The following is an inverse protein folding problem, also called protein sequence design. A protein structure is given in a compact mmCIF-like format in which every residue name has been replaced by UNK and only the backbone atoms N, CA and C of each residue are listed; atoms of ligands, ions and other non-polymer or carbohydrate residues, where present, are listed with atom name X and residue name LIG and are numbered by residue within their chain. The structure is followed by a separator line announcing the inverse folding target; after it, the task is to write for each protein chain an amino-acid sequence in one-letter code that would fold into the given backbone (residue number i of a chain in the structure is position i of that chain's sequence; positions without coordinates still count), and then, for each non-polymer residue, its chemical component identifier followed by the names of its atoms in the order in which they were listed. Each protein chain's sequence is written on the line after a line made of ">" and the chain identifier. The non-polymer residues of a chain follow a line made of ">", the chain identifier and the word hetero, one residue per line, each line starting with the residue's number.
data_IF_599144453634
#
_entry.id   IF_599144453634
#
_cell.length_a   1.000
_cell.length_b   1.000
_cell.length_c   1.000
_cell.angle_alpha   90.00
_cell.angle_beta   90.00
_cell.angle_gamma   90.00
#
_symmetry.space_group_name_H-M   'P 1'
#
loop_
_entity.id
_entity.type
_entity.pdbx_description
1 polymer ?
#
# COMPACT_ATOMS: atom_id res chain seq x y z
N UNK A 1 -15.59 -19.67 22.81
CA UNK A 1 -16.70 -18.65 22.81
C UNK A 1 -15.72 -17.37 22.13
N UNK A 2 -16.19 -16.83 20.97
CA UNK A 2 -15.48 -15.47 20.31
C UNK A 2 -15.38 -14.55 21.41
N UNK A 3 -14.64 -13.13 21.08
CA UNK A 3 -14.79 -12.11 21.87
C UNK A 3 -15.31 -10.84 21.00
N UNK A 4 -16.53 -10.31 21.66
CA UNK A 4 -16.67 -9.14 20.66
C UNK A 4 -16.53 -7.77 21.26
N UNK A 5 -16.48 -7.04 20.42
CA UNK A 5 -15.97 -5.86 20.77
C UNK A 5 -17.07 -4.69 19.62
N UNK A 6 -18.09 -3.81 20.67
CA UNK A 6 -18.27 -3.04 19.28
C UNK A 6 -17.87 -1.17 18.99
N UNK A 7 -18.09 -1.42 17.94
CA UNK A 7 -17.41 0.03 17.14
C UNK A 7 -18.44 1.43 17.92
N UNK A 8 -17.57 2.13 18.21
CA UNK A 8 -19.02 3.60 18.83
C UNK A 8 -19.72 3.18 17.85
N UNK A 9 -19.79 3.80 16.72
CA UNK A 9 -20.86 3.78 15.74
C UNK A 9 -21.79 2.81 15.58
N UNK A 10 -22.07 1.62 16.14
CA UNK A 10 -22.77 0.66 16.37
C UNK A 10 -23.84 1.09 17.35
N UNK A 11 -25.31 1.32 17.34
CA UNK A 11 -26.33 1.26 17.86
C UNK A 11 -26.55 -0.03 18.91
N UNK A 12 -25.68 0.15 20.19
CA UNK A 12 -26.07 -1.05 21.05
C UNK A 12 -27.35 -1.45 21.86
N UNK A 13 -27.68 -2.32 22.19
CA UNK A 13 -28.93 -2.48 23.37
C UNK A 13 -27.46 -2.79 24.20
N UNK A 14 -28.24 -2.57 25.73
CA UNK A 14 -28.27 -2.40 26.59
C UNK A 14 -27.09 -4.67 27.06
N UNK A 15 -27.76 -5.41 26.15
CA UNK A 15 -27.49 -6.29 26.57
C UNK A 15 -25.96 -6.51 25.88
N UNK A 16 -25.70 -6.10 24.17
CA UNK A 16 -24.55 -5.66 23.51
C UNK A 16 -23.64 -5.12 24.54
N UNK A 17 -23.56 -4.19 25.40
CA UNK A 17 -22.52 -3.50 26.03
C UNK A 17 -22.09 -4.29 27.47
N UNK A 18 -23.21 -4.78 28.15
CA UNK A 18 -22.79 -5.95 29.07
C UNK A 18 -22.60 -7.14 28.39
N UNK A 19 -22.27 -7.95 27.17
CA UNK A 19 -21.91 -8.76 26.87
C UNK A 19 -20.39 -8.25 26.49
N UNK A 20 -20.38 -6.96 25.69
CA UNK A 20 -18.63 -6.73 25.90
C UNK A 20 -18.13 -6.24 26.51
N UNK A 21 -18.46 -5.93 27.56
CA UNK A 21 -17.76 -5.30 29.24
C UNK A 21 -17.60 -6.77 29.53
N UNK A 22 -18.40 -7.78 30.03
CA UNK A 22 -17.79 -8.81 29.67
C UNK A 22 -16.36 -9.65 29.18
N UNK A 23 -16.94 -9.20 27.85
CA UNK A 23 -15.84 -9.74 26.32
C UNK A 23 -14.28 -9.59 27.11
N UNK A 24 -14.53 -8.17 27.51
CA UNK A 24 -13.59 -7.66 27.31
C UNK A 24 -12.83 -7.37 29.09
N UNK A 25 -13.27 -7.77 29.79
CA UNK A 25 -13.04 -7.90 30.82
C UNK A 25 -12.11 -9.99 31.12
N UNK A 26 -12.86 -10.47 30.38
CA UNK A 26 -11.95 -11.47 30.34
C UNK A 26 -10.98 -12.14 29.16
N UNK A 27 -10.52 -10.97 27.99
CA UNK A 27 -9.88 -10.89 27.50
C UNK A 27 -8.46 -10.38 27.33
N UNK A 28 -7.55 -11.59 27.33
CA UNK A 28 -6.40 -11.27 27.70
C UNK A 28 -5.09 -10.85 26.62
N UNK A 29 -6.32 -10.46 25.33
CA UNK A 29 -5.34 -10.00 24.11
C UNK A 29 -5.16 -10.82 22.95
N UNK A 30 -4.76 -10.97 21.85
CA UNK A 30 -5.04 -11.88 20.82
C UNK A 30 -6.08 -11.37 20.13
N UNK A 31 -6.90 -12.17 19.25
CA UNK A 31 -7.55 -11.81 18.25
C UNK A 31 -9.11 -11.65 18.80
N UNK A 32 -9.38 -11.20 18.39
CA UNK A 32 -11.31 -10.41 18.70
C UNK A 32 -11.92 -10.03 17.61
N UNK A 33 -13.31 -10.07 17.82
CA UNK A 33 -14.20 -9.94 16.85
C UNK A 33 -14.83 -8.31 17.08
N UNK A 34 -14.56 -7.05 16.23
CA UNK A 34 -14.87 -5.77 16.37
C UNK A 34 -16.57 -5.83 15.41
N UNK A 35 -17.07 -5.54 15.89
CA UNK A 35 -18.68 -5.52 15.18
C UNK A 35 -18.65 -3.79 15.08
N UNK A 36 -18.72 -3.40 13.52
CA UNK A 36 -18.89 -2.81 12.87
C UNK A 36 -20.24 -2.05 12.19
N UNK A 37 -21.10 -3.07 11.95
CA UNK A 37 -22.88 -2.79 11.72
C UNK A 37 -23.44 -3.67 12.66
N UNK A 38 -24.88 -3.52 12.93
CA UNK A 38 -25.69 -4.48 13.50
C UNK A 38 -26.91 -4.15 12.75
N UNK A 39 -27.57 -4.86 12.31
CA UNK A 39 -28.69 -4.26 11.72
C UNK A 39 -30.06 -5.47 12.73
N UNK A 40 -31.21 -4.58 12.53
CA UNK A 40 -32.09 -4.60 13.45
C UNK A 40 -32.77 -6.25 13.57
N UNK A 41 -32.55 -6.96 12.54
CA UNK A 41 -32.89 -8.69 12.34
C UNK A 41 -31.73 -9.53 13.38
N UNK A 42 -30.64 -8.79 13.59
CA UNK A 42 -29.10 -9.77 13.98
C UNK A 42 -28.64 -10.53 13.28
N UNK A 43 -28.53 -9.40 12.14
CA UNK A 43 -27.71 -9.53 11.22
C UNK A 43 -26.73 -8.31 11.43
N UNK A 44 -25.39 -8.57 11.04
CA UNK A 44 -24.05 -7.88 11.19
C UNK A 44 -22.94 -8.20 10.99
N UNK A 45 -22.24 -7.14 10.52
CA UNK A 45 -20.33 -7.12 10.11
C UNK A 45 -19.62 -7.32 10.97
N UNK A 46 -18.79 -8.18 11.55
CA UNK A 46 -17.85 -7.64 11.97
C UNK A 46 -16.43 -8.47 11.66
N UNK A 47 -15.26 -8.28 12.47
CA UNK A 47 -14.27 -7.56 11.66
C UNK A 47 -12.75 -8.08 12.70
N UNK A 48 -12.27 -9.27 12.22
CA UNK A 48 -11.06 -9.72 13.32
C UNK A 48 -10.00 -8.77 13.12
N UNK A 49 -9.95 -8.13 14.67
CA UNK A 49 -8.90 -7.51 14.68
C UNK A 49 -7.65 -7.83 16.02
N UNK A 50 -6.51 -7.91 15.92
CA UNK A 50 -4.92 -7.90 16.84
C UNK A 50 -5.27 -7.18 17.70
N UNK A 51 -5.51 -7.26 19.04
CA UNK A 51 -5.30 -6.00 20.31
C UNK A 51 -4.31 -7.02 21.25
N UNK A 52 -3.14 -5.58 21.05
CA UNK A 52 -2.00 -6.20 22.15
C UNK A 52 -2.25 -5.39 22.92
N UNK A 53 -2.78 -6.30 24.41
CA UNK A 53 -2.72 -6.24 25.94
C UNK A 53 -1.63 -5.54 26.65
N UNK A 54 -1.51 -4.60 27.28
CA UNK A 54 0.09 -4.71 28.03
C UNK A 54 0.40 -5.52 29.41
N UNK A 55 1.42 -6.07 29.66
CA UNK A 55 1.87 -7.32 30.76
C UNK A 55 1.04 -6.71 31.55
N UNK A 56 0.97 -5.22 32.07
CA UNK A 56 0.43 -4.66 33.98
C UNK A 56 -1.57 -4.97 33.50
N UNK A 57 -1.72 -4.94 32.30
CA UNK A 57 -3.54 -5.01 32.32
C UNK A 57 -3.77 -6.89 32.22
N UNK A 58 -2.88 -7.62 31.80
CA UNK A 58 -3.07 -9.10 31.61
C UNK A 58 -2.97 -9.50 33.37
N UNK A 59 -1.80 -9.06 34.23
CA UNK A 59 -1.38 -9.56 35.65
C UNK A 59 -2.58 -9.40 36.14
N UNK A 60 -3.35 -8.35 35.95
CA UNK A 60 -4.29 -7.23 36.58
C UNK A 60 -5.95 -8.33 36.59
N UNK A 61 -5.99 -8.58 35.41
CA UNK A 61 -7.01 -9.76 35.04
C UNK A 61 -6.68 -11.01 35.16
N UNK A 62 -5.60 -11.36 35.60
CA UNK A 62 -5.60 -12.66 36.35
C UNK A 62 -5.50 -12.55 37.96
N UNK A 63 -5.56 -11.25 38.33
CA UNK A 63 -5.79 -11.13 39.46
C UNK A 63 -7.27 -11.12 40.30
N UNK A 64 -7.98 -10.88 38.98
CA UNK A 64 -9.31 -10.24 39.14
C UNK A 64 -9.97 -12.00 39.25
N UNK A 65 -9.48 -12.82 38.86
CA UNK A 65 -9.63 -14.42 39.15
C UNK A 65 -9.98 -14.63 40.53
N UNK A 66 -8.90 -14.03 41.40
CA UNK A 66 -9.21 -14.64 42.74
C UNK A 66 -10.75 -15.01 43.32
N UNK A 67 -11.58 -13.72 42.78
CA UNK A 67 -13.04 -13.61 43.28
C UNK A 67 -13.89 -14.39 42.48
N UNK A 68 -13.99 -16.10 43.16
CA UNK A 68 -14.06 -17.11 42.28
C UNK A 68 -15.91 -16.93 42.45
N UNK A 69 -16.28 -16.32 42.70
CA UNK A 69 -18.02 -16.80 43.17
C UNK A 69 -18.68 -15.46 42.04
N UNK A 70 -17.72 -14.52 42.08
CA UNK A 70 -17.96 -13.36 41.39
C UNK A 70 -17.77 -13.69 39.80
N UNK A 71 -16.72 -14.04 39.47
CA UNK A 71 -15.97 -14.93 38.17
C UNK A 71 -17.03 -15.42 37.57
N UNK A 72 -17.71 -16.65 38.22
CA UNK A 72 -18.47 -17.92 37.92
C UNK A 72 -20.22 -17.23 37.82
N UNK A 73 -20.60 -16.29 38.44
CA UNK A 73 -21.71 -15.07 38.09
C UNK A 73 -21.77 -14.72 36.46
N UNK A 74 -20.06 -14.03 36.72
CA UNK A 74 -19.69 -13.10 35.01
C UNK A 74 -20.07 -14.40 33.91
N UNK A 75 -19.37 -15.25 34.52
CA UNK A 75 -19.38 -16.62 33.57
C UNK A 75 -20.64 -16.79 33.00
N UNK A 76 -21.08 -17.23 33.61
CA UNK A 76 -22.34 -17.72 33.42
C UNK A 76 -23.51 -16.05 32.81
N UNK A 77 -23.41 -15.16 32.84
CA UNK A 77 -23.87 -14.17 32.26
C UNK A 77 -24.00 -13.98 30.87
N UNK A 78 -22.16 -14.33 30.80
CA UNK A 78 -21.67 -14.24 29.44
C UNK A 78 -22.15 -15.35 28.87
N UNK A 79 -21.94 -16.33 29.09
CA UNK A 79 -22.38 -17.62 28.44
C UNK A 79 -24.11 -17.16 28.14
N UNK A 80 -24.87 -17.00 28.61
CA UNK A 80 -26.70 -16.35 28.23
C UNK A 80 -26.48 -15.60 27.79
N UNK A 81 -25.39 -14.71 27.43
CA UNK A 81 -25.76 -13.22 26.66
C UNK A 81 -25.12 -13.80 25.13
N UNK A 82 -24.22 -14.46 24.88
CA UNK A 82 -23.81 -15.34 23.81
C UNK A 82 -24.53 -16.35 23.26
N UNK A 83 -25.27 -16.50 24.12
CA UNK A 83 -26.25 -17.74 23.61
C UNK A 83 -27.28 -17.16 22.97
N UNK A 84 -27.65 -16.15 23.38
CA UNK A 84 -28.69 -15.01 22.96
C UNK A 84 -28.18 -14.17 21.76
N UNK A 85 -27.07 -14.17 21.42
CA UNK A 85 -26.53 -13.54 20.58
C UNK A 85 -26.68 -14.31 19.19
N UNK A 86 -27.26 -14.72 19.10
CA UNK A 86 -27.60 -15.48 17.41
C UNK A 86 -27.31 -14.78 16.43
N UNK A 87 -26.57 -13.62 16.38
CA UNK A 87 -26.14 -12.92 15.16
C UNK A 87 -25.54 -13.77 14.31
N UNK A 88 -26.06 -13.57 13.27
CA UNK A 88 -25.31 -14.26 12.25
C UNK A 88 -24.50 -13.27 11.65
N UNK A 89 -23.01 -12.94 12.17
CA UNK A 89 -21.91 -12.13 12.32
C UNK A 89 -21.00 -12.60 10.90
N UNK A 90 -21.34 -12.09 9.42
CA UNK A 90 -20.50 -12.54 8.36
C UNK A 90 -19.15 -11.43 8.95
N UNK A 91 -18.13 -13.27 9.49
CA UNK A 91 -16.63 -12.34 9.27
C UNK A 91 -15.78 -12.12 8.17
N UNK A 92 -15.54 -10.76 8.18
CA UNK A 92 -14.73 -10.04 6.96
C UNK A 92 -13.26 -10.42 7.48
N UNK A 93 -12.19 -10.93 6.70
CA UNK A 93 -10.83 -11.28 7.03
C UNK A 93 -10.90 -9.38 6.96
N UNK A 94 -9.90 -9.00 8.44
CA UNK A 94 -9.59 -7.22 8.67
C UNK A 94 -8.18 -7.31 7.58
N UNK A 95 -8.10 -5.78 7.13
CA UNK A 95 -7.08 -5.56 6.10
C UNK A 95 -6.31 -6.09 5.30
N UNK A 96 -6.43 -6.09 3.81
CA UNK A 96 -5.77 -5.49 3.02
C UNK A 96 -6.43 -4.45 1.81
N UNK A 97 -6.45 -3.61 1.56
CA UNK A 97 -7.09 -2.95 0.13
C UNK A 97 -8.50 -2.36 -0.02
N UNK A 98 -9.27 -3.63 0.41
CA UNK A 98 -10.77 -4.13 0.35
C UNK A 98 -11.98 -3.38 0.88
N UNK A 99 -11.56 -2.33 1.98
CA UNK A 99 -12.43 -1.53 2.49
C UNK A 99 -12.97 -0.41 1.46
N UNK A 100 -12.11 0.33 0.00
CA UNK A 100 -13.22 1.00 -0.73
C UNK A 100 -13.74 -0.01 -2.13
N UNK A 101 -13.55 -1.21 -1.90
CA UNK A 101 -14.40 -2.30 -3.05
C UNK A 101 -12.96 -1.89 -3.97
N UNK A 102 -11.84 -1.39 -3.68
CA UNK A 102 -10.63 -1.21 -4.58
C UNK A 102 -9.72 -2.41 -4.86
N UNK A 103 -9.69 -3.86 -5.13
CA UNK A 103 -8.68 -4.61 -5.55
C UNK A 103 -7.36 -3.95 -6.71
N UNK A 104 -6.64 -2.91 -6.11
CA UNK A 104 -5.99 -2.55 -7.46
C UNK A 104 -5.12 -3.46 -8.49
N UNK A 105 -4.65 -4.81 -8.34
CA UNK A 105 -4.39 -5.82 -8.72
C UNK A 105 -5.62 -6.31 -9.92
N UNK A 106 -6.91 -5.95 -9.47
CA UNK A 106 -7.61 -6.10 -10.35
C UNK A 106 -8.42 -5.02 -11.63
N UNK A 107 -7.17 -4.10 -11.43
CA UNK A 107 -7.44 -2.70 -12.03
C UNK A 107 -6.36 -3.05 -13.26
N UNK A 108 -7.24 -2.88 -14.52
CA UNK A 108 -6.74 -3.38 -15.98
C UNK A 108 -7.15 -2.46 -16.25
N UNK A 109 -5.74 -1.07 -16.40
CA UNK A 109 -6.20 0.23 -17.29
C UNK A 109 -6.67 -0.40 -18.66
N UNK A 110 -7.86 0.05 -19.54
CA UNK A 110 -8.26 -0.72 -20.68
C UNK A 110 -7.62 -0.02 -21.58
N UNK A 111 -6.39 1.15 -22.17
CA UNK A 111 -5.78 1.32 -23.29
C UNK A 111 -4.48 1.54 -23.03
N UNK A 112 -3.33 1.79 -24.14
CA UNK A 112 -2.19 2.21 -24.68
C UNK A 112 -1.05 2.07 -23.97
N UNK A 113 -1.45 2.38 -22.97
CA UNK A 113 0.11 2.68 -21.68
C UNK A 113 0.83 1.33 -20.91
N UNK A 114 -0.74 0.54 -20.34
CA UNK A 114 0.04 -0.60 -19.87
C UNK A 114 0.93 -1.34 -21.14
N UNK A 115 2.05 -1.58 -20.28
CA UNK A 115 2.76 -2.38 -20.99
C UNK A 115 2.24 -3.93 -20.95
N UNK A 116 1.23 -4.63 -21.55
CA UNK A 116 0.77 -5.94 -21.17
C UNK A 116 1.25 -7.15 -21.35
N UNK A 117 2.45 -7.08 -21.47
CA UNK A 117 3.49 -7.43 -21.88
C UNK A 117 4.28 -8.09 -19.84
N UNK A 118 3.24 -8.97 -19.02
CA UNK A 118 3.50 -9.61 -18.19
C UNK A 118 5.14 -9.90 -18.20
N UNK A 119 5.88 -9.50 -16.84
CA UNK A 119 7.37 -9.58 -16.75
C UNK A 119 7.72 -11.29 -17.07
N UNK A 120 7.01 -12.32 -16.34
CA UNK A 120 6.80 -13.67 -17.29
C UNK A 120 7.14 -13.81 -18.33
N UNK A 121 6.45 -12.78 -19.12
CA UNK A 121 6.20 -12.79 -20.81
C UNK A 121 7.04 -12.18 -20.85
N UNK A 122 8.16 -11.44 -20.96
CA UNK A 122 8.96 -10.67 -20.80
C UNK A 122 10.46 -11.61 -20.77
N UNK A 123 10.78 -12.29 -19.71
CA UNK A 123 11.58 -13.51 -19.11
C UNK A 123 11.33 -14.46 -20.27
N UNK A 124 10.00 -15.02 -20.73
CA UNK A 124 9.93 -15.81 -21.81
C UNK A 124 10.43 -15.83 -23.32
N UNK A 125 10.04 -14.20 -23.40
CA UNK A 125 10.49 -13.53 -24.89
C UNK A 125 11.93 -13.58 -24.47
N UNK A 126 12.73 -12.74 -23.79
CA UNK A 126 14.12 -12.67 -24.14
C UNK A 126 15.01 -14.24 -23.36
N UNK A 127 14.25 -15.03 -22.83
CA UNK A 127 15.08 -15.85 -23.01
C UNK A 127 14.80 -17.24 -23.97
N UNK A 128 13.61 -16.56 -25.26
CA UNK A 128 13.80 -17.33 -26.43
C UNK A 128 14.45 -16.61 -27.74
N UNK A 129 15.16 -15.49 -27.50
CA UNK A 129 16.14 -15.17 -27.69
C UNK A 129 17.72 -15.56 -27.67
N UNK A 130 17.86 -16.14 -26.68
CA UNK A 130 18.76 -17.17 -26.58
C UNK A 130 19.41 -16.43 -25.11
N UNK A 131 19.04 -15.57 -24.77
CA UNK A 131 19.89 -14.44 -23.48
C UNK A 131 19.43 -15.12 -22.35
N UNK A 132 20.63 -15.11 -21.48
CA UNK A 132 20.16 -15.47 -20.36
C UNK A 132 20.08 -13.99 -19.63
N UNK A 133 18.88 -13.85 -18.87
CA UNK A 133 18.36 -12.90 -17.92
C UNK A 133 18.83 -13.90 -16.32
N UNK A 134 19.73 -13.63 -15.77
CA UNK A 134 20.09 -13.44 -14.32
C UNK A 134 18.72 -12.40 -13.44
N UNK A 135 18.19 -12.90 -12.70
CA UNK A 135 17.39 -12.15 -12.17
C UNK A 135 18.01 -11.80 -10.44
N UNK A 136 18.49 -10.86 -10.37
CA UNK A 136 19.10 -10.71 -8.59
C UNK A 136 17.82 -10.13 -7.93
N UNK A 137 17.32 -11.20 -6.72
CA UNK A 137 16.21 -10.32 -5.66
C UNK A 137 16.74 -9.70 -4.88
N UNK A 138 16.29 -8.57 -4.27
CA UNK A 138 16.65 -7.86 -2.96
C UNK A 138 15.39 -7.42 -2.66
N UNK A 139 15.63 -8.06 -1.11
CA UNK A 139 14.13 -7.96 -0.24
C UNK A 139 14.54 -6.83 0.54
N UNK A 140 14.45 -5.33 0.17
CA UNK A 140 14.33 -4.25 1.53
C UNK A 140 13.55 -4.80 2.51
N UNK A 141 14.42 -4.66 3.38
CA UNK A 141 13.51 -5.01 4.86
C UNK A 141 12.36 -4.27 5.41
N UNK A 142 11.10 -4.68 5.78
CA UNK A 142 9.91 -4.05 5.93
C UNK A 142 9.94 -3.46 7.28
N UNK A 143 10.68 -3.29 7.67
CA UNK A 143 10.53 -2.42 9.15
C UNK A 143 10.71 -1.10 9.61
N UNK A 144 10.31 -0.47 8.39
CA UNK A 144 10.90 0.96 8.20
C UNK A 144 9.51 1.41 7.13
N UNK A 145 8.45 1.14 7.50
CA UNK A 145 7.29 1.51 6.82
C UNK A 145 7.54 3.16 5.88
N UNK A 146 7.69 3.14 5.02
CA UNK A 146 8.33 4.97 3.93
C UNK A 146 6.26 4.31 3.71
N UNK A 147 5.82 5.55 4.62
CA UNK A 147 4.58 5.66 3.69
C UNK A 147 4.93 6.88 3.39
N UNK A 148 4.33 7.27 1.68
CA UNK A 148 4.23 8.51 1.36
C UNK A 148 2.86 9.17 1.53
N UNK A 149 3.40 9.47 3.46
CA UNK A 149 2.30 10.32 4.06
C UNK A 149 1.92 11.67 3.30
N UNK A 150 0.94 11.87 2.81
CA UNK A 150 0.08 13.06 2.08
C UNK A 150 -0.59 13.42 3.40
N UNK A 151 -0.40 14.14 4.20
CA UNK A 151 -1.16 14.78 5.58
C UNK A 151 -2.24 14.87 5.41
N UNK A 152 -3.38 14.66 6.24
CA UNK A 152 -4.69 14.70 5.70
C UNK A 152 -4.74 16.22 6.11
N UNK A 153 -3.71 16.54 7.15
CA UNK A 153 -4.06 18.45 7.69
C UNK A 153 -3.53 19.43 6.57
N UNK A 154 -2.78 18.78 5.23
CA UNK A 154 -2.57 19.36 4.24
C UNK A 154 -3.62 18.99 2.72
N UNK A 155 -4.65 18.82 2.89
CA UNK A 155 -5.71 18.30 2.10
C UNK A 155 -6.44 19.97 2.29
N UNK A 156 -6.39 20.79 0.87
CA UNK A 156 -7.63 21.89 0.46
C UNK A 156 -9.03 21.37 1.03
N UNK A 157 -9.28 22.42 1.52
CA UNK A 157 -10.86 22.26 2.12
C UNK A 157 -11.85 21.83 0.51
N UNK A 158 -11.70 22.12 -0.23
CA UNK A 158 -12.20 21.56 -1.71
C UNK A 158 -12.51 20.56 -2.24
N UNK A 159 -11.27 19.79 -1.61
CA UNK A 159 -10.63 18.09 -1.51
C UNK A 159 -11.42 17.56 -0.63
N UNK A 160 -12.04 17.79 0.63
CA UNK A 160 -12.64 17.16 1.55
C UNK A 160 -14.06 16.65 1.44
N UNK A 161 -14.07 15.10 1.23
CA UNK A 161 -15.45 14.75 1.33
C UNK A 161 -16.83 15.14 1.03
N UNK A 162 -16.66 15.80 2.85
CA UNK A 162 -17.29 16.98 3.05
C UNK A 162 -18.70 17.72 2.20
N UNK A 163 -17.87 18.24 1.36
CA UNK A 163 -18.17 19.74 0.40
C UNK A 163 -18.74 18.42 -0.81
N UNK A 164 -18.83 17.36 -1.39
CA UNK A 164 -19.06 16.32 -2.14
C UNK A 164 -20.20 16.09 -2.02
N UNK A 165 -20.62 15.20 -0.60
CA UNK A 165 -21.67 14.74 -0.09
C UNK A 165 -22.97 15.18 -0.19
N UNK A 166 -23.69 15.91 -0.35
CA UNK A 166 -25.02 16.77 -0.97
C UNK A 166 -25.66 16.47 -2.23
N UNK A 167 -24.75 15.89 -3.16
CA UNK A 167 -25.15 16.15 -4.10
C UNK A 167 -24.26 14.79 -5.23
N UNK A 168 -25.58 13.97 -6.04
CA UNK A 168 -25.61 12.70 -6.25
C UNK A 168 -24.95 11.91 -7.57
N UNK A 169 -24.30 11.24 -8.26
CA UNK A 169 -23.15 10.78 -8.75
C UNK A 169 -22.49 11.32 -9.82
N UNK A 170 -22.70 12.33 -10.62
CA UNK A 170 -21.93 13.07 -11.15
C UNK A 170 -20.68 14.07 -10.31
N UNK A 171 -20.78 13.79 -9.13
CA UNK A 171 -20.14 14.55 -8.30
C UNK A 171 -18.69 13.08 -7.92
N UNK A 172 -19.12 12.04 -7.75
CA UNK A 172 -18.02 11.29 -7.64
C UNK A 172 -16.77 11.11 -8.71
N UNK A 173 -17.08 11.02 -10.15
CA UNK A 173 -16.27 11.33 -10.93
C UNK A 173 -15.24 12.39 -10.29
N UNK A 174 -15.68 13.56 -10.01
CA UNK A 174 -15.25 15.00 -9.89
C UNK A 174 -14.32 15.14 -8.96
N UNK A 175 -14.71 14.28 -7.44
CA UNK A 175 -14.14 14.38 -6.59
C UNK A 175 -13.10 13.40 -6.67
N UNK A 176 -12.96 12.29 -7.89
CA UNK A 176 -11.68 11.07 -7.70
C UNK A 176 -11.27 11.79 -8.48
N UNK A 177 -10.99 12.98 -9.78
CA UNK A 177 -10.52 13.39 -10.65
C UNK A 177 -9.53 14.61 -9.79
N UNK A 178 -10.62 15.32 -8.34
CA UNK A 178 -9.74 16.32 -7.50
C UNK A 178 -8.66 15.37 -7.03
N UNK A 179 -9.38 14.67 -6.39
CA UNK A 179 -8.16 14.14 -5.59
C UNK A 179 -7.03 12.89 -6.49
N UNK A 180 -6.94 12.71 -7.37
CA UNK A 180 -5.99 11.90 -8.19
C UNK A 180 -5.04 13.25 -8.56
N UNK A 181 -5.43 14.62 -9.09
CA UNK A 181 -5.32 15.82 -9.43
C UNK A 181 -4.05 16.07 -8.34
N UNK A 182 -4.38 15.85 -7.18
CA UNK A 182 -3.73 16.51 -6.04
C UNK A 182 -2.50 15.64 -5.81
N UNK A 183 -2.67 13.44 -5.60
CA UNK A 183 -1.89 13.04 -5.55
C UNK A 183 -0.63 13.25 -6.99
N UNK A 184 -0.98 13.34 -8.42
CA UNK A 184 0.03 13.54 -9.10
C UNK A 184 0.92 15.18 -8.90
N UNK A 185 0.00 16.19 -8.20
CA UNK A 185 0.91 16.91 -7.94
C UNK A 185 1.53 16.84 -7.22
N UNK A 186 1.17 16.42 -6.03
CA UNK A 186 2.28 16.20 -5.03
C UNK A 186 3.84 15.26 -4.74
N UNK A 187 3.24 13.94 -6.25
CA UNK A 187 4.47 13.13 -6.58
C UNK A 187 5.29 14.24 -7.77
N UNK A 188 4.78 14.54 -8.11
CA UNK A 188 5.17 15.93 -9.31
C UNK A 188 6.45 16.89 -8.68
N UNK A 189 5.90 17.32 -7.19
CA UNK A 189 6.69 18.33 -6.67
C UNK A 189 7.51 18.26 -5.73
N UNK A 190 7.10 17.15 -4.85
CA UNK A 190 7.67 15.90 -3.48
C UNK A 190 8.50 15.00 -4.11
N UNK A 191 7.54 14.16 -4.85
CA UNK A 191 8.29 12.63 -5.30
C UNK A 191 9.45 12.71 -5.21
N UNK A 192 9.95 13.21 -5.99
CA UNK A 192 11.58 13.01 -6.45
C UNK A 192 12.10 13.27 -4.70
N UNK A 193 12.49 14.29 -4.12
CA UNK A 193 13.51 14.34 -3.35
C UNK A 193 12.65 13.41 -1.95
N UNK A 194 11.04 12.85 -1.52
CA UNK A 194 10.68 11.68 -1.07
C UNK A 194 11.16 10.19 -1.16
N UNK A 195 11.38 10.40 -2.41
CA UNK A 195 11.97 9.05 -2.63
C UNK A 195 13.33 8.71 -2.77
N UNK A 196 14.29 9.54 -3.05
CA UNK A 196 15.66 10.14 -2.48
C UNK A 196 16.26 9.94 -1.66
N UNK A 197 14.98 10.69 -0.44
CA UNK A 197 15.45 10.29 1.42
C UNK A 197 14.76 9.02 1.59
N UNK A 198 13.89 8.28 1.16
CA UNK A 198 13.86 6.79 1.12
C UNK A 198 14.78 5.56 0.97
N UNK A 199 15.93 6.12 -0.04
CA UNK A 199 17.00 5.31 -0.58
C UNK A 199 17.97 5.53 -0.39
N UNK A 200 18.17 7.19 0.93
CA UNK A 200 19.49 7.46 1.88
C UNK A 200 19.22 6.77 3.15
N UNK A 201 18.45 6.95 3.54
CA UNK A 201 17.23 6.04 4.86
C UNK A 201 18.02 4.24 4.39
N UNK A 202 17.48 3.75 3.63
CA UNK A 202 17.54 2.16 3.11
C UNK A 202 18.88 2.05 2.75
N UNK A 203 20.45 2.57 2.74
CA UNK A 203 21.20 2.47 2.28
C UNK A 203 22.10 1.33 3.76
N UNK A 204 22.77 0.28 2.95
CA UNK A 204 23.06 -0.78 3.24
C UNK A 204 24.33 -0.71 2.64
N UNK A 205 25.91 -0.89 3.42
CA UNK A 205 26.89 -0.52 2.83
C UNK A 205 27.46 -1.50 2.14
N UNK A 206 26.31 -2.30 1.17
CA UNK A 206 26.86 -3.36 0.37
C UNK A 206 27.62 -2.52 -0.77
N UNK A 207 29.05 -2.84 -1.00
CA UNK A 207 29.39 -2.70 -2.39
C UNK A 207 29.63 -3.40 -3.36
N UNK A 208 28.98 -3.18 -4.72
CA UNK A 208 29.07 -3.53 -5.71
C UNK A 208 30.49 -3.27 -6.95
N UNK A 209 31.47 -4.48 -7.19
CA UNK A 209 32.77 -4.19 -7.90
C UNK A 209 31.99 -3.46 -9.26
N UNK A 210 33.05 -2.30 -9.33
CA UNK A 210 32.52 -1.74 -11.10
C UNK A 210 32.31 -2.98 -12.51
N UNK A 211 33.01 -3.80 -12.28
CA UNK A 211 32.73 -4.83 -13.38
C UNK A 211 31.06 -5.27 -13.40
N UNK A 212 30.58 -5.79 -12.70
CA UNK A 212 28.72 -6.34 -12.22
C UNK A 212 28.41 -5.07 -12.59
N UNK A 213 28.66 -3.40 -12.78
CA UNK A 213 27.88 -2.92 -12.28
C UNK A 213 28.28 -2.66 -14.41
N UNK A 214 29.27 -2.73 -15.41
CA UNK A 214 29.25 -2.65 -16.67
C UNK A 214 28.31 -4.02 -16.95
N UNK A 215 27.74 -4.89 -16.97
CA UNK A 215 26.92 -5.21 -17.06
C UNK A 215 25.96 -4.73 -17.41
N UNK A 216 25.04 -4.38 -16.65
CA UNK A 216 23.87 -3.43 -16.95
C UNK A 216 23.60 -2.48 -18.21
N UNK A 217 22.66 -3.34 -19.11
CA UNK A 217 22.19 -2.52 -20.12
C UNK A 217 20.43 -2.38 -19.76
N UNK A 218 20.40 -1.07 -20.93
CA UNK A 218 18.74 -1.02 -21.15
C UNK A 218 18.96 -1.52 -22.29
N UNK A 219 17.31 -2.16 -22.51
CA UNK A 219 17.54 -3.27 -24.00
C UNK A 219 16.88 -2.29 -25.00
N UNK A 220 16.04 -1.10 -25.15
CA UNK A 220 15.30 -1.03 -26.43
C UNK A 220 15.78 1.12 -26.30
N UNK A 221 16.31 1.08 -25.45
CA UNK A 221 16.57 2.77 -25.17
C UNK A 221 17.88 3.74 -25.15
N UNK A 222 18.12 3.98 -26.01
CA UNK A 222 19.49 4.04 -26.49
C UNK A 222 20.21 5.61 -25.81
N UNK A 223 19.21 6.41 -25.89
CA UNK A 223 19.25 8.20 -25.23
C UNK A 223 19.29 7.48 -23.37
N UNK A 224 18.46 6.79 -22.89
CA UNK A 224 18.59 6.48 -21.36
C UNK A 224 19.87 5.59 -20.69
N UNK A 225 19.83 4.58 -21.80
CA UNK A 225 21.58 3.93 -21.71
C UNK A 225 22.61 4.93 -22.13
N UNK A 226 22.93 6.27 -22.44
CA UNK A 226 24.04 6.59 -22.73
C UNK A 226 23.87 7.73 -21.89
N UNK A 227 23.00 7.63 -20.70
CA UNK A 227 22.66 9.04 -20.06
C UNK A 227 23.10 7.93 -19.01
N UNK A 228 22.72 6.87 -18.33
CA UNK A 228 22.84 6.14 -17.32
C UNK A 228 24.36 6.18 -17.43
N UNK A 229 24.99 5.59 -18.75
CA UNK A 229 26.56 5.15 -19.04
C UNK A 229 26.93 6.62 -18.87
N UNK A 230 26.91 7.82 -18.80
CA UNK A 230 27.12 8.82 -18.43
C UNK A 230 27.61 9.12 -17.11
N UNK A 231 26.56 9.33 -16.44
CA UNK A 231 26.19 9.28 -14.87
C UNK A 231 27.42 8.13 -14.39
N UNK A 232 27.34 6.93 -15.02
CA UNK A 232 28.22 6.37 -14.09
C UNK A 232 29.36 6.36 -14.38
N UNK A 233 29.91 6.50 -15.32
CA UNK A 233 31.36 7.01 -15.79
C UNK A 233 32.18 8.32 -15.28
N UNK A 234 30.91 9.16 -15.19
CA UNK A 234 31.34 10.43 -14.01
C UNK A 234 31.49 10.00 -12.77
N UNK A 235 30.91 9.63 -12.16
CA UNK A 235 31.01 8.79 -10.49
C UNK A 235 32.29 7.91 -10.69
N UNK A 236 32.56 7.05 -11.59
CA UNK A 236 33.84 6.54 -11.50
C UNK A 236 34.94 7.31 -11.27
N UNK A 237 34.94 8.65 -12.24
CA UNK A 237 36.09 9.32 -12.83
C UNK A 237 36.14 10.03 -11.26
N UNK A 238 34.98 10.87 -10.40
CA UNK A 238 35.24 11.40 -9.64
C UNK A 238 35.51 10.88 -8.45
N UNK A 239 35.55 9.51 -7.95
CA UNK A 239 35.85 8.52 -7.27
C UNK A 239 37.45 8.04 -7.06
N UNK A 240 37.88 8.49 -8.06
CA UNK A 240 39.78 8.16 -8.50
C UNK A 240 39.88 6.43 -8.15
N UNK A 241 41.10 5.79 -8.72
CA UNK A 241 41.22 4.92 -9.58
C UNK A 241 41.17 3.44 -8.50
N UNK A 242 41.22 4.00 -6.90
CA UNK A 242 41.75 3.07 -5.98
C UNK A 242 41.02 2.44 -5.55
N UNK A 243 39.39 2.92 -5.56
CA UNK A 243 37.93 2.52 -5.02
C UNK A 243 37.08 2.30 -6.21
N UNK A 244 37.44 1.37 -7.01
CA UNK A 244 36.36 1.08 -8.15
C UNK A 244 35.18 0.66 -7.38
N UNK A 245 34.46 0.73 -6.37
CA UNK A 245 33.67 -0.11 -5.87
C UNK A 245 32.29 1.29 -5.91
N UNK A 246 31.55 0.82 -7.00
CA UNK A 246 30.26 1.66 -6.93
C UNK A 246 29.22 1.55 -5.77
N UNK A 247 29.00 2.47 -5.16
CA UNK A 247 28.29 1.93 -4.03
C UNK A 247 26.68 1.75 -4.37
N UNK A 248 25.65 0.42 -3.84
CA UNK A 248 24.46 0.26 -4.41
C UNK A 248 23.41 1.59 -4.43
N UNK A 249 24.07 2.40 -3.61
CA UNK A 249 22.77 3.86 -3.59
C UNK A 249 23.13 4.28 -4.74
N UNK A 250 24.21 4.83 -5.29
CA UNK A 250 24.89 5.52 -6.14
C UNK A 250 23.97 5.22 -7.55
N UNK A 251 23.79 3.67 -7.84
CA UNK A 251 23.45 3.01 -8.66
C UNK A 251 21.67 3.24 -9.10
N UNK A 252 21.38 3.21 -8.04
CA UNK A 252 19.63 3.93 -7.35
C UNK A 252 19.38 5.31 -7.85
N UNK A 253 20.41 6.00 -7.73
CA UNK A 253 20.43 7.71 -7.70
C UNK A 253 20.69 7.93 -8.85
N UNK A 254 21.51 6.79 -9.94
CA UNK A 254 21.46 7.27 -11.27
C UNK A 254 19.88 6.34 -12.20
N UNK A 255 19.59 5.49 -11.85
CA UNK A 255 18.77 4.73 -12.34
C UNK A 255 17.42 5.27 -11.86
N UNK A 256 17.18 6.26 -11.09
CA UNK A 256 15.63 7.17 -10.54
C UNK A 256 15.90 8.23 -11.02
N UNK A 257 17.59 8.75 -10.85
CA UNK A 257 17.46 9.76 -12.34
C UNK A 257 16.95 9.41 -13.73
N UNK A 258 16.96 8.51 -14.31
CA UNK A 258 16.36 8.11 -16.21
C UNK A 258 15.01 7.94 -16.04
N UNK A 259 14.59 6.76 -14.65
CA UNK A 259 13.32 6.52 -14.42
C UNK A 259 12.24 7.83 -14.62
N UNK A 260 12.59 8.23 -13.18
CA UNK A 260 11.83 9.48 -12.37
C UNK A 260 10.77 10.22 -13.83
N UNK A 261 11.63 10.95 -14.80
CA UNK A 261 11.15 11.67 -15.99
C UNK A 261 10.24 11.08 -16.79
N UNK A 262 10.44 9.28 -17.08
CA UNK A 262 9.58 8.43 -17.87
C UNK A 262 8.15 8.78 -16.64
N UNK A 263 8.31 8.27 -16.02
CA UNK A 263 7.12 7.59 -14.70
C UNK A 263 6.24 9.39 -14.28
N UNK A 264 6.62 10.32 -14.59
CA UNK A 264 6.18 11.57 -14.41
C UNK A 264 5.30 11.72 -15.71
N UNK A 265 5.76 11.57 -17.30
CA UNK A 265 5.48 11.62 -18.24
C UNK A 265 4.36 10.63 -18.44
N UNK A 266 4.08 9.57 -18.20
CA UNK A 266 3.26 8.85 -17.97
C UNK A 266 1.86 9.22 -17.18
N UNK A 267 2.19 9.84 -15.68
CA UNK A 267 1.39 9.69 -14.80
C UNK A 267 0.93 11.30 -15.28
N UNK A 268 1.17 12.10 -15.74
CA UNK A 268 1.28 13.29 -16.17
C UNK A 268 0.47 13.28 -17.94
N UNK A 269 0.02 12.49 -18.09
CA UNK A 269 -0.93 11.99 -19.43
C UNK A 269 -2.29 11.78 -19.38
N UNK A 270 -2.96 12.88 -19.76
CA UNK A 270 -4.50 13.11 -19.86
C UNK A 270 -5.16 11.71 -19.84
N UNK A 271 -4.69 10.88 -20.88
CA UNK A 271 -5.15 9.66 -21.05
C UNK A 271 -5.16 8.89 -19.93
N UNK A 272 -4.41 8.78 -18.74
CA UNK A 272 -3.80 8.42 -17.99
C UNK A 272 -5.02 8.69 -16.90
N UNK A 273 -4.45 9.47 -16.67
CA UNK A 273 -5.79 10.22 -15.68
C UNK A 273 -7.34 9.88 -15.97
N UNK A 274 -7.34 10.33 -17.18
CA UNK A 274 -8.55 9.89 -17.16
C UNK A 274 -9.16 8.20 -16.78
N UNK A 275 -8.45 7.58 -17.52
CA UNK A 275 -8.63 5.89 -17.51
C UNK A 275 -8.80 5.51 -15.86
N UNK A 276 -7.80 6.07 -15.12
CA UNK A 276 -7.60 5.97 -14.07
C UNK A 276 -8.63 6.29 -13.23
N UNK A 277 -9.27 8.04 -13.23
CA UNK A 277 -10.29 8.29 -13.21
C UNK A 277 -11.77 7.57 -13.00
N UNK A 278 -11.98 6.59 -14.82
CA UNK A 278 -13.19 6.06 -15.05
C UNK A 278 -13.50 5.10 -14.20
N UNK A 279 -11.64 4.03 -13.92
CA UNK A 279 -12.24 2.64 -13.16
C UNK A 279 -12.61 3.24 -11.12
N UNK A 280 -11.68 3.95 -11.00
CA UNK A 280 -11.85 4.10 -9.50
C UNK A 280 -13.00 4.86 -9.49
N UNK A 281 -13.53 5.69 -10.41
CA UNK A 281 -15.13 6.16 -9.87
C UNK A 281 -16.43 5.09 -10.23
N UNK A 282 -16.02 3.63 -11.14
CA UNK A 282 -16.58 2.78 -11.20
C UNK A 282 -16.96 2.18 -9.53
N UNK A 283 -15.69 1.48 -9.38
CA UNK A 283 -15.55 0.74 -8.19
C UNK A 283 -15.41 1.21 -6.81
N UNK A 284 -15.07 2.77 -6.44
CA UNK A 284 -15.57 3.36 -5.30
C UNK A 284 -16.94 2.95 -5.02
N UNK A 285 -17.45 2.24 -3.44
CA UNK A 285 -18.93 3.14 -3.05
C UNK A 285 -18.77 4.19 -2.09
N UNK A 286 -19.40 4.76 -2.82
CA UNK A 286 -19.69 6.10 -1.61
C UNK A 286 -20.56 5.98 -0.90
N UNK A 287 -21.63 5.39 -1.01
CA UNK A 287 -23.05 5.44 -0.43
C UNK A 287 -22.53 4.49 0.55
N UNK A 288 -21.70 4.23 1.34
CA UNK A 288 -21.18 3.11 2.58
C UNK A 288 -20.39 3.94 3.56
N UNK A 289 -20.02 5.36 3.37
CA UNK A 289 -19.34 5.87 3.63
C UNK A 289 -19.82 7.47 4.95
N UNK A 290 -18.90 7.12 6.11
CA UNK A 290 -19.77 8.14 6.82
C UNK A 290 -18.98 9.75 6.68
N UNK A 291 -19.61 10.77 6.70
CA UNK A 291 -18.78 12.31 6.35
C UNK A 291 -18.11 12.79 7.38
N UNK A 292 -18.20 12.21 8.35
CA UNK A 292 -16.68 12.41 9.65
C UNK A 292 -15.72 11.50 9.73
N UNK A 293 -15.72 10.69 8.97
CA UNK A 293 -14.55 9.80 9.06
C UNK A 293 -12.77 10.18 8.35
N UNK A 294 -12.31 10.79 8.92
CA UNK A 294 -10.96 11.53 8.33
C UNK A 294 -10.26 10.67 7.86
N UNK A 295 -10.70 9.45 8.47
CA UNK A 295 -9.27 7.88 8.47
C UNK A 295 -10.19 7.73 6.34
N UNK A 296 -11.41 7.90 6.21
CA UNK A 296 -11.67 8.26 4.67
C UNK A 296 -10.54 8.38 3.86
N UNK A 297 -10.43 9.94 3.82
CA UNK A 297 -9.99 10.44 3.26
C UNK A 297 -8.64 9.93 3.31
N UNK A 298 -7.94 9.95 4.18
CA UNK A 298 -6.83 9.25 4.32
C UNK A 298 -6.60 8.17 3.04
N UNK A 299 -7.14 7.15 3.83
CA UNK A 299 -7.39 5.60 3.05
C UNK A 299 -7.70 5.88 1.40
N UNK A 300 -8.30 6.46 1.29
CA UNK A 300 -8.51 6.70 0.09
C UNK A 300 -7.52 7.33 -1.29
N UNK A 301 -6.50 8.70 -0.20
CA UNK A 301 -5.24 8.93 -0.28
C UNK A 301 -4.61 7.74 -0.83
N UNK A 302 -4.01 6.72 0.30
CA UNK A 302 -3.10 6.07 0.24
C UNK A 302 -3.19 4.92 -1.10
N UNK A 303 -5.26 4.84 -1.44
CA UNK A 303 -5.03 4.21 -2.65
C UNK A 303 -5.05 4.85 -4.04
N UNK A 304 -5.01 5.67 -4.16
CA UNK A 304 -5.18 6.36 -5.05
C UNK A 304 -3.77 6.45 -5.40
N UNK A 305 -3.02 6.99 -4.28
CA UNK A 305 -1.03 6.88 -4.63
C UNK A 305 -0.57 5.65 -5.10
N UNK A 306 -1.19 4.12 -4.24
CA UNK A 306 -0.86 2.95 -4.73
C UNK A 306 -1.51 2.86 -6.60
N UNK A 307 -2.70 3.30 -6.91
CA UNK A 307 -2.59 2.70 -8.12
C UNK A 307 -2.01 4.04 -8.75
N UNK A 308 -1.59 5.06 -8.27
CA UNK A 308 -0.83 5.82 -9.51
C UNK A 308 0.84 5.31 -9.61
N UNK A 309 1.04 4.96 -8.77
CA UNK A 309 2.48 4.05 -8.54
C UNK A 309 2.53 2.94 -9.61
N UNK A 310 1.38 2.08 -9.20
CA UNK A 310 0.93 0.66 -9.68
C UNK A 310 1.14 0.85 -11.04
N UNK A 311 0.02 1.32 -11.69
CA UNK A 311 -0.60 1.91 -13.07
C UNK A 311 0.38 2.59 -14.15
N UNK A 312 0.97 3.87 -13.45
CA UNK A 312 2.02 4.81 -13.73
C UNK A 312 3.20 3.88 -14.43
N UNK A 313 3.95 2.85 -13.34
CA UNK A 313 4.81 2.09 -13.29
C UNK A 313 4.48 1.06 -14.60
N UNK A 314 3.47 0.37 -14.99
CA UNK A 314 2.79 -0.01 -16.05
C UNK A 314 3.03 0.45 -17.46
N UNK A 315 2.94 1.54 -16.97
CA UNK A 315 2.97 2.98 -18.21
C UNK A 315 4.11 3.11 -18.95
N UNK A 316 5.08 2.67 -18.31
CA UNK A 316 6.71 2.95 -18.74
C UNK A 316 6.69 1.83 -19.44
N UNK A 317 7.66 1.57 -20.42
CA UNK A 317 8.38 0.45 -21.32
C UNK A 317 9.11 -0.26 -20.91
N UNK A 318 8.57 -1.67 -19.74
CA UNK A 318 10.00 -2.46 -19.64
C UNK A 318 10.84 -3.01 -20.51
N UNK A 319 10.68 -2.97 -22.32
CA UNK A 319 11.67 -3.31 -23.21
C UNK A 319 12.56 -2.08 -23.11
N UNK A 320 12.05 -0.41 -22.39
CA UNK A 320 13.01 0.21 -22.54
C UNK A 320 14.24 1.15 -21.26
N UNK A 321 13.47 0.35 -20.30
CA UNK A 321 14.14 0.55 -19.25
C UNK A 321 15.55 -0.45 -18.19
N UNK A 322 15.74 -1.72 -18.63
CA UNK A 322 16.52 -2.22 -18.61
C UNK A 322 16.75 -3.04 -17.09
N UNK A 323 15.63 -3.07 -16.74
CA UNK A 323 14.78 -3.20 -15.77
C UNK A 323 15.20 -3.04 -14.05
N UNK A 324 14.81 -1.63 -13.52
CA UNK A 324 14.93 -1.67 -11.84
C UNK A 324 13.27 -1.32 -11.57
N UNK A 325 13.40 -1.69 -9.97
CA UNK A 325 12.09 -2.01 -10.09
C UNK A 325 11.83 -1.54 -8.46
N UNK A 326 11.65 0.04 -8.13
CA UNK A 326 10.86 0.45 -6.74
C UNK A 326 9.36 0.39 -6.61
N UNK A 327 9.04 0.09 -5.55
CA UNK A 327 7.50 0.30 -5.57
C UNK A 327 7.98 0.17 -3.86
N UNK A 328 6.96 1.03 -2.60
CA UNK A 328 6.96 0.81 -1.25
C UNK A 328 6.13 1.52 -1.11
N UNK A 329 4.75 1.20 -0.45
CA UNK A 329 4.14 1.34 0.67
C UNK A 329 4.69 1.10 1.96
N UNK A 330 4.77 -0.48 2.20
CA UNK A 330 4.58 -1.27 3.10
C UNK A 330 5.55 -2.48 2.36
N UNK A 331 6.36 -3.04 1.98
CA UNK A 331 6.99 -3.63 1.36
C UNK A 331 6.55 -4.24 -0.06
N UNK A 332 7.74 -3.91 -0.78
CA UNK A 332 7.53 -4.59 -2.43
C UNK A 332 9.34 -4.64 -2.26
N UNK A 333 9.51 -6.13 -3.36
CA UNK A 333 10.63 -6.67 -3.21
C UNK A 333 11.05 -5.63 -4.77
N UNK A 334 12.81 -5.00 -4.83
CA UNK A 334 12.96 -4.67 -5.70
C UNK A 334 13.74 -5.50 -6.43
N UNK A 335 12.89 -6.08 -7.72
CA UNK A 335 13.56 -6.51 -8.76
C UNK A 335 14.51 -5.86 -9.06
N UNK A 336 15.62 -6.67 -9.44
CA UNK A 336 16.66 -6.15 -10.96
C UNK A 336 16.84 -7.11 -12.12
N UNK A 337 16.00 -6.82 -12.80
CA UNK A 337 16.21 -8.12 -14.00
C UNK A 337 17.55 -7.60 -14.44
N UNK A 338 18.45 -8.74 -14.61
CA UNK A 338 19.66 -8.63 -15.32
C UNK A 338 19.80 -9.13 -16.69
N UNK A 339 20.20 -8.95 -17.74
CA UNK A 339 20.62 -9.19 -19.24
C UNK A 339 22.47 -10.10 -19.03
N UNK A 340 22.64 -10.67 -18.81
CA UNK A 340 23.67 -11.53 -18.36
C UNK A 340 24.77 -11.55 -20.32
N UNK A 341 25.39 -10.16 -20.54
CA UNK A 341 26.48 -11.11 -21.89
C UNK A 341 27.11 -12.66 -21.55
N UNK A 342 27.16 -13.18 -22.54
CA UNK A 342 28.27 -14.48 -22.27
C UNK A 342 29.07 -13.85 -23.36
N UNK A 343 30.19 -13.63 -22.79
CA UNK A 343 31.68 -13.52 -23.08
C UNK A 343 31.92 -14.87 -24.39
#
# INVERSE_FOLDING_TARGET
>A
MEVYSFSPSVRTSFQHRVMAALDNWFFLGGRRLKVVSLDSCNSGQACEEYVPISTTEKVLKILSYLLIPIVIIALLIRYLLHSNFTAKVSQKPWLKTLQLGIDIKSFILPGSHVNTMDSATLFKAIRLEGKRVDVEYHRLHSSDKVVFYIPAQKLPDDLRLTHWLPEKETRKTEYVRHMLAHVMGYLTSQGKERLQQVVQDSRSSTSLGAEKVLQYRFIDHPQSQGEFQRLLNENITTKGSEDKEVVQSDLFDMAFQCWWPQFISVIQSPTFSEELVHEMSQKLDLDCIYPEDDEFEQKFLNTLLKAVLHHGFEGISVASMGVIFLICPDSLALQIPFLRNQK
#
